data_IF_156006562532
#
_entry.id   IF_156006562532
#
_cell.length_a   1.000
_cell.length_b   1.000
_cell.length_c   1.000
_cell.angle_alpha   90.00
_cell.angle_beta   90.00
_cell.angle_gamma   90.00
#
_symmetry.space_group_name_H-M   'P 1'
#
loop_
_entity.id
_entity.type
_entity.pdbx_description
1 polymer ?
#
# COMPACT_ATOMS: atom_id res chain seq x y z
N UNK A 1 28.90 -10.46 5.83
CA UNK A 1 28.44 -10.28 5.91
C UNK A 1 27.87 -10.71 6.69
N UNK A 2 27.55 -10.19 6.20
CA UNK A 2 27.08 -10.13 6.85
C UNK A 2 26.02 -9.67 7.06
N UNK A 3 25.83 -9.59 6.61
CA UNK A 3 25.07 -9.13 6.13
C UNK A 3 24.34 -9.93 6.50
N UNK A 4 24.31 -11.32 5.77
CA UNK A 4 22.78 -11.87 5.34
C UNK A 4 21.80 -12.22 6.22
N UNK A 5 22.08 -11.87 8.12
CA UNK A 5 21.38 -12.05 9.27
C UNK A 5 20.27 -10.82 8.88
N UNK A 6 20.70 -9.97 8.25
CA UNK A 6 20.10 -8.39 8.35
C UNK A 6 19.66 -9.02 7.19
N UNK A 7 19.78 -9.48 5.83
CA UNK A 7 19.02 -9.31 4.57
C UNK A 7 17.92 -10.84 5.02
N UNK A 8 17.87 -11.09 6.00
CA UNK A 8 17.20 -12.31 6.39
C UNK A 8 16.10 -11.46 7.18
N UNK A 9 16.48 -10.67 8.09
CA UNK A 9 15.10 -9.50 8.95
C UNK A 9 14.00 -8.81 7.97
N UNK A 10 15.26 -8.42 6.94
CA UNK A 10 14.32 -7.61 5.72
C UNK A 10 13.38 -7.77 4.77
N UNK A 11 13.63 -9.33 5.04
CA UNK A 11 12.39 -10.11 3.89
C UNK A 11 11.41 -10.75 4.75
N UNK A 12 10.73 -9.74 5.75
CA UNK A 12 9.44 -9.60 6.76
C UNK A 12 8.71 -9.64 5.72
N UNK A 13 7.65 -9.93 5.36
CA UNK A 13 6.43 -9.18 4.62
C UNK A 13 5.86 -8.14 5.41
N UNK A 14 6.25 -7.81 6.34
CA UNK A 14 5.68 -6.58 6.77
C UNK A 14 6.95 -5.40 6.55
N UNK A 15 7.83 -5.44 6.13
CA UNK A 15 9.11 -4.86 5.69
C UNK A 15 9.18 -4.28 4.75
N UNK A 16 8.38 -5.05 3.58
CA UNK A 16 9.14 -5.36 2.44
C UNK A 16 8.37 -4.06 1.93
N UNK A 17 9.77 -3.82 0.97
CA UNK A 17 9.25 -2.86 -0.27
C UNK A 17 8.92 -3.02 -1.17
N UNK A 18 7.27 -2.49 -1.70
CA UNK A 18 6.80 -2.45 -3.07
C UNK A 18 6.86 -1.39 -3.94
N UNK A 19 6.50 -1.63 -5.37
CA UNK A 19 7.07 -0.97 -6.17
C UNK A 19 5.34 -0.04 -6.65
N UNK A 20 5.50 0.04 -7.53
CA UNK A 20 3.72 0.72 -8.37
C UNK A 20 3.17 -1.05 -8.68
N UNK A 21 3.80 -2.18 -8.91
CA UNK A 21 2.82 -2.69 -10.24
C UNK A 21 2.87 -3.80 -8.69
N UNK A 22 3.63 -4.02 -8.01
CA UNK A 22 3.33 -5.11 -6.63
C UNK A 22 2.18 -4.30 -6.08
N UNK A 23 1.88 -3.44 -5.49
CA UNK A 23 0.87 -2.70 -5.21
C UNK A 23 -0.27 -2.41 -6.02
N UNK A 24 -0.49 -2.75 -7.20
CA UNK A 24 -1.31 -2.35 -8.00
C UNK A 24 -1.60 -4.27 -7.80
N UNK A 25 -0.77 -5.59 -7.94
CA UNK A 25 -1.17 -6.76 -8.06
C UNK A 25 -1.44 -7.03 -6.19
N UNK A 26 -0.95 -6.45 -5.69
CA UNK A 26 -1.82 -6.71 -3.82
C UNK A 26 -3.05 -6.22 -3.48
N UNK A 27 -3.32 -5.10 -4.22
CA UNK A 27 -4.12 -4.45 -3.89
C UNK A 27 -5.81 -4.57 -4.97
N UNK A 28 -5.28 -5.40 -6.06
CA UNK A 28 -6.11 -5.71 -7.17
C UNK A 28 -6.38 -4.78 -7.66
N UNK A 29 -5.54 -3.69 -7.85
CA UNK A 29 -6.21 -2.66 -8.60
C UNK A 29 -5.25 -2.04 -9.84
N UNK A 30 -5.18 -1.77 -10.80
CA UNK A 30 -4.49 -1.25 -12.07
C UNK A 30 -3.07 -0.45 -11.53
N UNK A 31 -1.93 -0.36 -11.94
CA UNK A 31 -0.76 0.19 -11.90
C UNK A 31 -1.00 1.77 -12.22
N UNK A 32 -1.93 1.78 -13.12
CA UNK A 32 -2.01 3.08 -13.33
C UNK A 32 -3.15 4.10 -12.34
N UNK A 33 -4.15 3.48 -11.32
CA UNK A 33 -4.57 3.70 -10.13
C UNK A 33 -3.78 4.24 -9.45
N UNK A 34 -2.92 3.32 -9.26
CA UNK A 34 -1.88 3.34 -8.00
C UNK A 34 -0.99 4.30 -8.15
N UNK A 35 -0.48 4.69 -9.42
CA UNK A 35 0.37 6.24 -10.04
C UNK A 35 -0.36 7.20 -9.68
N UNK A 36 -1.77 7.11 -9.68
CA UNK A 36 -2.06 8.23 -9.96
C UNK A 36 -2.49 8.72 -8.20
N UNK A 37 -3.64 7.87 -7.67
CA UNK A 37 -3.23 7.69 -6.20
C UNK A 37 -1.80 8.77 -5.12
N UNK A 38 -0.59 8.01 -6.10
CA UNK A 38 0.42 7.98 -5.38
C UNK A 38 1.02 9.62 -5.62
N UNK A 39 0.60 9.85 -6.92
CA UNK A 39 0.68 11.09 -7.32
C UNK A 39 -0.08 12.71 -6.75
N UNK A 40 -1.39 11.82 -6.23
CA UNK A 40 -2.55 12.76 -5.45
C UNK A 40 -2.31 12.94 -3.94
N UNK A 41 -1.18 11.62 -3.43
CA UNK A 41 -0.66 11.70 -2.03
C UNK A 41 -2.46 11.47 -1.51
N UNK A 42 -3.06 10.05 -2.16
CA UNK A 42 -4.13 9.63 -1.54
C UNK A 42 -3.60 8.10 -0.74
N UNK A 43 -2.64 7.98 -1.25
CA UNK A 43 -2.12 6.62 -0.62
C UNK A 43 -0.92 6.32 -0.24
N UNK A 44 -0.08 6.14 0.64
CA UNK A 44 1.23 6.57 1.35
C UNK A 44 2.13 6.07 0.69
N UNK A 45 3.40 6.67 -0.21
CA UNK A 45 3.76 6.27 -0.85
C UNK A 45 4.91 7.26 -0.60
N UNK A 46 6.39 6.77 -1.14
CA UNK A 46 7.75 7.90 -1.33
C UNK A 46 8.12 7.83 -2.59
N UNK A 47 8.64 8.85 -2.63
CA UNK A 47 8.87 9.44 -4.34
C UNK A 47 10.22 9.28 -4.52
N UNK A 48 10.83 8.37 -4.95
CA UNK A 48 12.78 8.10 -4.84
C UNK A 48 13.25 8.51 -6.13
N UNK A 49 14.09 9.68 -6.53
CA UNK A 49 13.98 9.94 -7.42
C UNK A 49 12.86 10.02 -8.50
N UNK A 50 13.17 9.27 -9.73
CA UNK A 50 11.91 9.50 -10.26
C UNK A 50 11.13 7.83 -10.43
N UNK A 51 11.31 7.11 -8.57
CA UNK A 51 10.50 5.48 -9.01
C UNK A 51 9.49 5.82 -7.76
N UNK A 52 8.44 5.75 -7.58
CA UNK A 52 7.68 5.59 -6.24
C UNK A 52 7.74 4.15 -5.71
N UNK A 53 7.82 4.32 -4.19
CA UNK A 53 7.73 2.99 -3.39
C UNK A 53 6.99 3.15 -2.50
N UNK A 54 6.84 1.81 -1.80
CA UNK A 54 5.97 1.64 -1.03
C UNK A 54 6.47 0.76 -0.24
N UNK A 55 5.91 1.27 1.17
CA UNK A 55 6.12 0.37 2.41
C UNK A 55 4.90 -0.73 2.93
N UNK A 56 5.25 -2.28 3.01
CA UNK A 56 4.12 -3.27 2.98
C UNK A 56 3.31 -2.52 4.21
N UNK A 57 3.76 -2.87 5.26
CA UNK A 57 3.36 -2.34 6.89
C UNK A 57 2.85 -1.27 6.88
N UNK A 58 3.25 -0.33 6.06
CA UNK A 58 2.40 1.23 5.78
C UNK A 58 1.49 0.76 5.29
N UNK A 59 1.86 0.08 3.96
CA UNK A 59 0.23 0.34 3.24
C UNK A 59 -1.00 -0.35 3.83
N UNK A 60 -0.30 -1.46 4.94
CA UNK A 60 -1.37 -2.46 5.25
C UNK A 60 -2.51 -1.55 6.39
N UNK A 61 -1.50 -1.01 7.38
CA UNK A 61 -2.27 0.15 7.98
C UNK A 61 -3.34 1.28 7.54
N UNK A 62 -2.75 1.85 6.51
CA UNK A 62 -3.81 2.55 5.47
C UNK A 62 -4.61 1.84 4.52
N UNK A 63 -4.75 0.72 4.44
CA UNK A 63 -6.02 -0.08 4.02
C UNK A 63 -6.52 -0.29 4.99
N UNK A 64 -6.38 -0.73 6.41
CA UNK A 64 -7.27 -1.17 7.67
C UNK A 64 -7.76 0.27 7.63
N UNK A 65 -7.20 1.04 7.61
CA UNK A 65 -8.28 2.88 7.78
C UNK A 65 -8.73 3.17 6.83
N UNK A 66 -8.99 2.12 5.75
CA UNK A 66 -9.51 2.85 4.75
C UNK A 66 -10.91 1.56 4.98
N UNK A 67 -10.31 0.34 5.32
CA UNK A 67 -11.66 -0.50 5.60
C UNK A 67 -12.65 -0.03 6.78
N UNK A 68 -12.14 0.78 7.75
CA UNK A 68 -12.71 0.86 8.41
C UNK A 68 -13.69 2.32 8.11
N UNK A 69 -13.20 3.16 7.60
CA UNK A 69 -13.80 4.61 6.76
C UNK A 69 -15.03 3.68 6.00
N UNK A 70 -14.98 2.73 5.12
CA UNK A 70 -15.60 2.36 4.58
C UNK A 70 -16.79 1.36 4.75
N UNK A 71 -16.74 0.76 5.93
CA UNK A 71 -17.72 0.34 6.79
C UNK A 71 -18.42 1.06 7.38
N UNK A 72 -18.21 2.41 7.70
CA UNK A 72 -19.34 3.18 8.16
C UNK A 72 -20.19 3.90 6.84
N UNK A 73 -19.22 4.11 5.64
CA UNK A 73 -19.65 4.32 4.19
C UNK A 73 -20.73 3.66 4.35
N UNK A 74 -20.28 1.65 3.88
CA UNK A 74 -20.90 0.81 3.33
C UNK A 74 -22.08 0.37 4.02
N UNK A 75 -21.82 0.75 5.25
CA UNK A 75 -23.36 0.74 6.46
C UNK A 75 -24.50 1.80 5.84
N UNK A 76 -23.86 2.74 5.40
CA UNK A 76 -25.04 3.94 5.29
C UNK A 76 -25.45 3.51 3.73
N UNK A 77 -24.45 2.76 2.88
CA UNK A 77 -24.77 2.52 1.51
C UNK A 77 -25.65 1.48 1.71
N UNK A 78 -25.97 0.68 2.52
CA UNK A 78 -26.60 -0.65 2.78
C UNK A 78 -28.02 -0.47 3.31
N UNK A 79 -27.75 0.76 3.67
CA UNK A 79 -29.30 1.07 3.76
C UNK A 79 -30.08 1.87 2.79
N UNK A 80 -29.23 2.60 1.83
CA UNK A 80 -29.68 2.67 1.08
C UNK A 80 -30.51 1.71 -0.21
N UNK A 81 -29.71 0.80 -0.24
CA UNK A 81 -30.01 -0.17 -1.10
C UNK A 81 -31.28 -1.51 -0.53
#
# INVERSE_FOLDING_TARGET
>A
MTRNGDESRGHSPDNEILTIEEVAAYLRLTPQTIYKWAQEKRIPAAKLGKEWRFRKSILDHWLDEQILTSESGFEHLKHEE
#
